data_IF_548628582127
#
_entry.id   IF_548628582127
#
_cell.length_a   1.000
_cell.length_b   1.000
_cell.length_c   1.000
_cell.angle_alpha   90.00
_cell.angle_beta   90.00
_cell.angle_gamma   90.00
#
_symmetry.space_group_name_H-M   'P 1'
#
loop_
_entity.id
_entity.type
_entity.pdbx_description
1 polymer ?
#
# COMPACT_ATOMS: atom_id res chain seq x y z
N UNK A 1 -46.29 28.85 -42.27
CA UNK A 1 -46.68 28.01 -40.94
C UNK A 1 -45.30 27.52 -40.01
N UNK A 2 -44.90 27.27 -39.08
CA UNK A 2 -43.31 27.48 -38.41
C UNK A 2 -42.97 25.66 -38.70
N UNK A 3 -41.42 26.22 -38.59
CA UNK A 3 -40.72 25.10 -38.25
C UNK A 3 -40.50 24.96 -36.82
N UNK A 4 -40.26 23.89 -36.20
CA UNK A 4 -40.26 23.99 -34.76
C UNK A 4 -38.44 23.53 -34.79
N UNK A 5 -37.60 24.35 -34.12
CA UNK A 5 -36.60 24.25 -34.01
C UNK A 5 -36.90 23.41 -32.34
N UNK A 6 -36.05 22.25 -32.16
CA UNK A 6 -35.53 21.59 -30.98
C UNK A 6 -34.57 21.88 -30.63
N UNK A 7 -34.53 22.70 -29.09
CA UNK A 7 -33.77 22.73 -28.46
C UNK A 7 -33.10 22.24 -27.77
N UNK A 8 -32.55 21.10 -28.08
CA UNK A 8 -31.58 19.95 -26.78
C UNK A 8 -31.33 21.32 -25.64
N UNK A 9 -31.16 21.20 -24.42
CA UNK A 9 -30.41 21.49 -23.79
C UNK A 9 -28.75 20.73 -23.82
N UNK A 10 -27.58 21.56 -24.59
CA UNK A 10 -26.41 20.91 -23.82
C UNK A 10 -26.49 20.89 -22.11
N UNK A 11 -26.52 19.68 -21.63
CA UNK A 11 -25.45 19.36 -20.20
C UNK A 11 -24.37 19.20 -21.12
N UNK A 12 -23.43 20.63 -20.61
CA UNK A 12 -22.37 20.77 -20.00
C UNK A 12 -22.07 20.06 -18.74
N UNK A 13 -21.45 18.94 -18.86
CA UNK A 13 -20.85 18.34 -17.81
C UNK A 13 -19.74 19.55 -17.81
N UNK A 14 -20.07 19.40 -16.57
CA UNK A 14 -18.84 20.12 -15.50
C UNK A 14 -17.81 19.55 -15.02
N UNK A 15 -17.24 18.79 -16.45
CA UNK A 15 -16.02 18.51 -16.17
C UNK A 15 -15.36 19.21 -15.13
N UNK A 16 -14.99 19.18 -13.73
CA UNK A 16 -14.26 19.32 -12.71
C UNK A 16 -12.86 19.39 -13.46
N UNK A 17 -12.09 20.44 -13.70
CA UNK A 17 -10.82 20.34 -13.67
C UNK A 17 -10.12 19.28 -13.16
N UNK A 18 -8.95 18.38 -14.28
CA UNK A 18 -8.58 17.76 -13.35
C UNK A 18 -7.34 18.47 -12.63
N UNK A 19 -7.53 18.24 -11.37
CA UNK A 19 -7.25 19.03 -10.62
C UNK A 19 -5.80 19.07 -10.55
N UNK A 20 -5.10 20.27 -10.77
CA UNK A 20 -3.72 20.50 -10.81
C UNK A 20 -2.92 19.92 -9.32
N UNK A 21 -2.21 18.40 -9.74
CA UNK A 21 -1.58 18.14 -8.79
C UNK A 21 -0.97 18.67 -7.76
N UNK A 22 -1.34 19.20 -5.93
CA UNK A 22 -1.02 19.47 -5.52
C UNK A 22 0.59 19.76 -5.28
N UNK A 23 1.62 20.74 -5.14
CA UNK A 23 2.98 20.81 -5.41
C UNK A 23 3.68 20.22 -4.42
N UNK A 24 2.88 19.79 -3.57
CA UNK A 24 3.65 18.57 -2.60
C UNK A 24 3.62 17.61 -2.56
N UNK A 25 2.88 17.32 -3.40
CA UNK A 25 2.74 15.57 -3.91
C UNK A 25 3.36 15.39 -5.53
N UNK A 26 3.22 16.37 -6.32
CA UNK A 26 4.33 16.59 -7.14
C UNK A 26 5.98 16.32 -6.55
N UNK A 27 6.31 17.03 -5.89
CA UNK A 27 7.74 16.63 -5.53
C UNK A 27 7.78 15.63 -5.36
N UNK A 28 7.23 14.74 -5.19
CA UNK A 28 7.17 13.21 -4.89
C UNK A 28 7.77 12.74 -6.14
N UNK A 29 7.37 12.95 -7.28
CA UNK A 29 8.22 12.33 -8.68
C UNK A 29 9.73 12.43 -8.25
N UNK A 30 10.34 11.73 -8.51
CA UNK A 30 12.13 11.80 -9.03
C UNK A 30 12.35 11.43 -7.47
N UNK A 31 11.96 11.09 -6.58
CA UNK A 31 12.36 10.69 -4.88
C UNK A 31 12.51 9.09 -4.93
N UNK A 32 13.22 8.75 -4.22
CA UNK A 32 13.75 7.33 -3.88
C UNK A 32 12.71 7.42 -2.67
N UNK A 33 12.32 5.96 -2.33
CA UNK A 33 10.90 5.54 -1.08
C UNK A 33 11.86 4.38 -0.85
N UNK A 34 11.20 3.73 0.19
CA UNK A 34 11.16 2.50 0.41
C UNK A 34 10.15 1.74 1.24
N UNK A 35 9.54 0.44 0.53
CA UNK A 35 8.31 -0.13 1.54
C UNK A 35 8.36 -0.46 2.15
N UNK A 36 7.83 -0.42 3.89
CA UNK A 36 7.95 -0.70 4.62
C UNK A 36 7.42 -2.08 4.74
N UNK A 37 7.86 -3.21 5.46
CA UNK A 37 8.25 -4.80 5.12
C UNK A 37 8.63 -5.45 4.27
N UNK A 38 9.71 -4.71 3.34
CA UNK A 38 9.42 -4.85 1.72
C UNK A 38 8.04 -4.63 0.65
N UNK A 39 6.75 -4.49 1.19
CA UNK A 39 5.73 -4.97 0.72
C UNK A 39 4.84 -6.14 1.02
N UNK A 40 3.77 -6.52 0.46
CA UNK A 40 3.89 -6.58 -1.20
C UNK A 40 3.99 -5.58 -1.92
N UNK A 41 4.39 -5.00 -2.85
CA UNK A 41 3.95 -4.57 -4.21
C UNK A 41 3.30 -5.22 -4.96
N UNK A 42 2.33 -4.95 -5.65
CA UNK A 42 1.54 -6.05 -6.51
C UNK A 42 1.54 -5.62 -8.19
N UNK A 43 1.71 -6.41 -8.72
CA UNK A 43 1.49 -5.77 -10.43
C UNK A 43 0.36 -6.67 -10.67
N UNK A 44 -0.17 -5.77 -11.32
CA UNK A 44 -1.73 -5.57 -12.09
C UNK A 44 -1.48 -5.90 -13.41
N UNK A 45 -1.85 -7.12 -13.65
CA UNK A 45 -1.28 -7.15 -15.49
C UNK A 45 -2.58 -8.42 -15.88
N UNK A 46 -3.75 -7.65 -16.90
CA UNK A 46 -4.27 -8.47 -17.40
C UNK A 46 -5.94 -8.47 -16.21
N UNK A 47 -6.22 -9.58 -16.38
CA UNK A 47 -7.14 -10.34 -15.30
C UNK A 47 -6.45 -11.13 -13.97
N UNK A 48 -4.87 -10.65 -13.67
CA UNK A 48 -4.22 -11.10 -12.89
C UNK A 48 -3.27 -10.29 -11.97
N UNK A 49 -2.73 -10.89 -10.97
CA UNK A 49 -1.70 -9.86 -10.30
C UNK A 49 -0.65 -10.96 -9.50
N UNK A 50 0.24 -10.22 -9.44
CA UNK A 50 1.72 -10.83 -9.11
C UNK A 50 1.80 -10.18 -7.84
N UNK A 51 2.26 -10.58 -6.75
CA UNK A 51 2.82 -9.61 -5.24
C UNK A 51 4.45 -10.03 -5.56
N UNK A 52 4.93 -8.74 -5.37
CA UNK A 52 6.47 -9.02 -5.17
C UNK A 52 6.87 -8.79 -3.96
N UNK A 53 8.32 -8.66 -3.32
CA UNK A 53 8.65 -8.17 -2.14
C UNK A 53 9.96 -7.76 -2.81
N UNK A 54 10.41 -6.04 -1.95
CA UNK A 54 11.31 -5.37 -2.33
C UNK A 54 12.33 -5.95 -1.20
N UNK A 55 14.03 -6.03 -1.58
CA UNK A 55 15.12 -5.89 -0.14
C UNK A 55 14.81 -4.58 0.26
N UNK A 56 14.82 -4.75 1.61
CA UNK A 56 14.47 -3.47 2.39
C UNK A 56 16.12 -2.32 2.32
N UNK A 57 17.09 -3.42 1.92
CA UNK A 57 18.48 -2.22 1.12
C UNK A 57 17.84 -1.38 -0.48
N UNK A 58 16.73 -2.06 -0.98
CA UNK A 58 16.47 -1.51 -1.98
C UNK A 58 15.24 -0.39 -2.60
N UNK A 59 15.97 0.98 -2.68
CA UNK A 59 14.52 1.67 -2.82
C UNK A 59 13.65 1.63 -4.06
N UNK A 60 12.79 2.00 -4.06
CA UNK A 60 11.81 2.07 -5.56
C UNK A 60 12.07 3.84 -5.17
N UNK A 61 12.10 4.44 -6.76
CA UNK A 61 12.10 4.98 -7.48
C UNK A 61 10.39 5.60 -8.16
N UNK A 62 10.08 6.85 -7.04
CA UNK A 62 8.62 7.17 -7.74
C UNK A 62 8.67 8.00 -9.25
N UNK A 63 8.40 7.23 -10.00
CA UNK A 63 8.47 8.00 -11.17
C UNK A 63 7.37 8.94 -12.06
N UNK A 64 6.23 8.31 -11.17
CA UNK A 64 5.12 9.44 -11.56
C UNK A 64 4.40 9.64 -10.38
N UNK A 65 3.67 10.48 -10.22
CA UNK A 65 2.45 11.09 -9.22
C UNK A 65 1.50 11.56 -9.98
N UNK A 66 0.29 11.13 -9.61
CA UNK A 66 -1.00 11.27 -10.47
C UNK A 66 -2.33 11.44 -8.92
N UNK A 67 -3.28 12.47 -9.57
CA UNK A 67 -3.95 12.27 -8.49
C UNK A 67 -5.94 12.33 -9.35
N UNK A 68 -6.34 11.06 -8.83
CA UNK A 68 -7.42 10.60 -9.68
C UNK A 68 -8.61 11.51 -8.99
N UNK A 69 -9.78 11.56 -9.72
CA UNK A 69 -11.73 11.75 -9.32
C UNK A 69 -11.75 10.53 -7.74
N UNK A 70 -12.63 10.34 -7.36
CA UNK A 70 -13.17 9.41 -7.02
C UNK A 70 -13.25 7.78 -6.80
N UNK A 71 -12.63 6.86 -6.30
CA UNK A 71 -12.02 5.51 -6.11
C UNK A 71 -12.11 4.81 -4.93
N UNK A 72 -12.08 3.07 -5.57
CA UNK A 72 -11.90 2.46 -4.14
C UNK A 72 -10.52 2.14 -3.85
N UNK A 73 -9.63 2.16 -2.57
CA UNK A 73 -8.36 2.25 -2.53
C UNK A 73 -8.63 1.06 -1.49
N UNK A 74 -7.24 -0.38 -2.05
CA UNK A 74 -7.17 -1.43 -0.47
C UNK A 74 -5.70 -0.80 0.38
N UNK A 75 -6.39 -0.75 1.66
CA UNK A 75 -5.43 -0.11 3.05
C UNK A 75 -5.12 -1.28 3.55
N UNK A 76 -5.41 -2.40 3.71
CA UNK A 76 -5.29 -3.38 4.70
C UNK A 76 -3.60 -4.10 3.68
N UNK A 77 -3.19 -4.95 4.60
CA UNK A 77 -2.31 -5.80 4.23
C UNK A 77 -2.87 -7.45 3.41
N UNK A 78 -2.47 -7.62 2.07
CA UNK A 78 -3.22 -8.28 1.31
C UNK A 78 -4.83 -8.17 1.20
N UNK A 79 -5.10 -7.16 1.35
CA UNK A 79 -6.42 -6.73 1.19
C UNK A 79 -7.63 -7.39 2.22
N UNK A 80 -7.36 -7.46 4.00
CA UNK A 80 -8.00 -8.24 4.65
C UNK A 80 -8.40 -7.30 5.58
N UNK A 81 -8.41 -5.66 4.71
CA UNK A 81 -9.01 -4.22 5.48
C UNK A 81 -9.45 -3.72 3.87
N UNK A 82 -10.42 -3.96 3.70
CA UNK A 82 -11.72 -3.44 2.77
C UNK A 82 -11.02 -2.32 2.77
N UNK A 83 -11.50 -2.02 1.05
CA UNK A 83 -11.50 -0.77 0.79
C UNK A 83 -12.08 0.63 0.76
N UNK A 84 -11.88 1.32 1.18
CA UNK A 84 -12.55 2.84 1.54
C UNK A 84 -12.46 3.54 -0.12
N UNK A 85 -13.47 4.05 -0.14
CA UNK A 85 -13.81 4.72 -1.15
C UNK A 85 -13.11 6.47 -0.70
N UNK A 86 -12.68 6.94 -1.64
CA UNK A 86 -11.99 8.25 -1.33
C UNK A 86 -12.51 9.30 -2.32
N UNK A 87 -12.65 10.60 -2.33
CA UNK A 87 -13.18 11.86 -3.32
C UNK A 87 -12.04 11.42 -4.59
N UNK A 88 -11.08 11.54 -3.86
CA UNK A 88 -9.52 11.66 -4.58
C UNK A 88 -8.50 10.57 -4.12
N UNK A 89 -7.76 10.05 -4.88
CA UNK A 89 -7.22 8.97 -4.65
C UNK A 89 -5.52 9.62 -5.30
N UNK A 90 -4.26 9.52 -4.67
CA UNK A 90 -3.33 9.97 -4.92
C UNK A 90 -2.24 8.13 -5.33
N UNK A 91 -1.93 7.98 -6.77
CA UNK A 91 -1.70 7.29 -6.89
C UNK A 91 -0.03 7.44 -7.01
N UNK A 92 0.97 6.37 -7.14
CA UNK A 92 2.30 6.68 -7.15
C UNK A 92 2.41 5.22 -8.47
N UNK A 93 3.21 5.42 -9.12
CA UNK A 93 4.30 5.16 -9.93
C UNK A 93 5.58 4.52 -9.39
N UNK A 94 6.05 3.17 -9.09
CA UNK A 94 6.99 3.22 -8.75
C UNK A 94 8.24 2.42 -9.54
N UNK A 95 9.25 2.46 -9.24
CA UNK A 95 10.09 1.68 -10.16
C UNK A 95 11.26 1.23 -9.19
N UNK A 96 11.53 -0.14 -8.81
CA UNK A 96 12.59 -0.65 -8.00
C UNK A 96 13.97 -0.35 -8.85
N UNK A 97 14.76 0.11 -7.63
CA UNK A 97 16.07 0.39 -7.94
C UNK A 97 17.04 -1.44 -8.76
N UNK A 98 16.72 -2.31 -8.24
CA UNK A 98 16.74 -3.71 -8.00
C UNK A 98 16.13 -4.95 -8.39
N UNK A 99 16.41 -5.63 -8.87
CA UNK A 99 15.60 -7.05 -9.03
C UNK A 99 14.42 -7.54 -8.16
N UNK A 100 13.60 -7.31 -8.33
CA UNK A 100 11.98 -7.55 -7.17
C UNK A 100 12.03 -9.33 -7.43
N UNK A 101 11.80 -10.25 -5.86
CA UNK A 101 11.31 -11.59 -5.88
C UNK A 101 9.75 -11.69 -5.70
N UNK A 102 9.48 -12.39 -7.03
CA UNK A 102 7.81 -12.57 -6.67
C UNK A 102 7.28 -13.37 -5.73
N UNK A 103 6.40 -13.28 -4.90
CA UNK A 103 5.85 -13.96 -3.39
C UNK A 103 4.77 -14.92 -3.85
N UNK A 104 3.84 -14.00 -4.49
CA UNK A 104 2.59 -15.04 -4.83
C UNK A 104 2.06 -14.58 -6.23
N UNK A 105 0.41 -14.98 -6.55
CA UNK A 105 0.67 -14.66 -7.94
C UNK A 105 -1.19 -15.64 -7.81
N UNK A 106 -1.88 -14.71 -8.47
CA UNK A 106 -3.17 -15.07 -8.82
C UNK A 106 -3.47 -14.65 -10.19
N UNK A 107 -4.41 -15.67 -10.58
CA UNK A 107 -4.92 -15.43 -12.26
C UNK A 107 -6.49 -15.61 -12.07
N UNK A 108 -7.20 -14.69 -12.39
CA UNK A 108 -9.03 -14.50 -12.31
C UNK A 108 -8.92 -14.55 -13.73
N UNK A 109 -10.45 -15.78 -13.84
CA UNK A 109 -11.16 -15.43 -15.00
C UNK A 109 -12.28 -14.25 -15.14
N UNK A 110 -12.41 -13.28 -13.89
CA UNK A 110 -13.64 -12.59 -13.49
C UNK A 110 -12.57 -10.93 -14.05
N UNK A 111 -13.35 -9.80 -14.00
CA UNK A 111 -12.82 -8.37 -13.95
C UNK A 111 -12.25 -8.04 -12.81
N UNK A 112 -11.03 -7.39 -13.27
CA UNK A 112 -10.41 -6.85 -12.17
C UNK A 112 -11.43 -6.05 -10.67
N UNK A 113 -11.15 -6.26 -9.82
CA UNK A 113 -11.68 -5.69 -8.28
C UNK A 113 -11.80 -4.18 -8.48
N UNK A 114 -12.08 -3.91 -8.76
CA UNK A 114 -12.59 -1.88 -9.00
C UNK A 114 -11.52 -1.51 -8.29
N UNK A 115 -11.22 -1.50 -6.99
CA UNK A 115 -9.90 -1.20 -6.12
C UNK A 115 -8.50 -1.00 -7.32
N UNK A 116 -8.33 -2.43 -7.92
CA UNK A 116 -7.24 -2.74 -8.79
C UNK A 116 -7.17 -1.98 -10.37
N UNK A 117 -8.64 -1.33 -10.86
CA UNK A 117 -9.09 -1.07 -11.83
C UNK A 117 -7.93 0.28 -12.31
N UNK A 118 -7.15 0.60 -13.33
CA UNK A 118 -6.58 1.42 -13.73
C UNK A 118 -5.18 1.77 -13.16
N UNK A 119 -5.16 0.67 -12.53
CA UNK A 119 -3.82 0.45 -11.81
C UNK A 119 -2.61 -0.76 -12.58
N UNK A 120 -3.05 -1.05 -13.83
CA UNK A 120 -2.32 -2.16 -14.87
C UNK A 120 -1.44 -1.71 -14.97
N UNK A 121 -0.50 -1.83 -15.38
CA UNK A 121 0.93 -2.49 -15.92
C UNK A 121 1.26 -2.95 -17.19
N UNK A 122 2.43 -2.32 -18.10
CA UNK A 122 2.80 -3.49 -19.55
C UNK A 122 3.79 -4.46 -18.68
N UNK A 123 4.28 -3.99 -18.00
CA UNK A 123 5.24 -5.05 -17.17
C UNK A 123 5.29 -4.93 -15.73
N UNK A 124 6.13 -6.29 -14.89
CA UNK A 124 6.08 -6.23 -13.46
C UNK A 124 7.48 -5.31 -12.83
N UNK A 125 7.81 -4.48 -13.72
CA UNK A 125 9.27 -3.72 -13.23
C UNK A 125 9.43 -2.95 -13.41
N UNK A 126 7.48 -2.15 -13.08
CA UNK A 126 6.96 -1.04 -12.56
C UNK A 126 5.69 -1.25 -11.76
N UNK A 127 5.31 -0.71 -10.42
CA UNK A 127 3.87 -0.58 -10.12
C UNK A 127 3.09 0.26 -9.14
N UNK A 128 2.09 0.27 -10.12
CA UNK A 128 1.22 1.47 -9.51
C UNK A 128 0.35 1.22 -8.68
N UNK A 129 0.43 2.01 -7.28
CA UNK A 129 0.08 2.10 -6.06
C UNK A 129 -0.74 3.03 -5.73
N UNK A 130 -2.42 2.59 -5.23
CA UNK A 130 -2.93 4.05 -4.79
C UNK A 130 -3.04 3.91 -3.26
N UNK A 131 -3.20 5.30 -3.03
CA UNK A 131 -3.33 5.56 -1.52
C UNK A 131 -4.82 6.95 -1.42
N UNK A 132 -5.01 6.59 -0.21
CA UNK A 132 -6.49 7.41 -0.09
C UNK A 132 -6.00 8.73 0.19
N UNK A 133 -4.80 9.20 1.25
CA UNK A 133 -4.54 10.49 1.56
C UNK A 133 -3.22 9.76 1.39
N UNK A 134 -2.23 10.91 2.28
CA UNK A 134 -0.98 11.24 2.37
C UNK A 134 -0.52 10.75 3.76
N UNK A 135 -1.35 10.09 4.79
CA UNK A 135 -1.90 9.46 5.95
C UNK A 135 -1.06 8.13 5.66
N UNK A 136 -2.35 7.64 4.69
CA UNK A 136 -1.98 6.13 3.85
C UNK A 136 -0.55 5.82 3.45
N UNK A 137 -0.30 6.45 2.55
CA UNK A 137 0.98 6.83 1.93
C UNK A 137 2.06 6.70 2.83
N UNK A 138 1.97 7.56 4.08
CA UNK A 138 3.26 7.74 4.97
C UNK A 138 2.93 6.49 5.86
N UNK A 139 1.95 5.79 6.08
CA UNK A 139 2.44 4.43 6.60
C UNK A 139 2.98 3.39 5.52
N UNK A 140 2.86 2.72 4.53
CA UNK A 140 3.25 2.24 3.37
C UNK A 140 4.45 2.36 2.88
N UNK A 141 5.05 3.73 2.94
CA UNK A 141 6.56 4.25 2.23
C UNK A 141 7.11 5.18 3.21
N UNK A 142 8.47 5.02 2.84
CA UNK A 142 9.45 5.91 4.03
C UNK A 142 10.36 6.77 3.23
N UNK A 143 9.89 7.73 2.71
CA UNK A 143 11.16 8.89 2.10
C UNK A 143 12.51 8.83 2.77
N UNK A 144 12.84 7.80 3.92
CA UNK A 144 14.16 8.13 4.58
C UNK A 144 14.44 6.34 5.06
N UNK A 145 16.09 6.52 4.21
CA UNK A 145 15.82 4.86 4.02
C UNK A 145 15.92 4.23 5.85
N UNK A 146 15.67 2.60 5.68
CA UNK A 146 15.68 2.05 6.56
C UNK A 146 17.08 2.72 7.41
N UNK A 147 17.26 2.73 9.14
CA UNK A 147 18.11 2.94 10.37
C UNK A 147 18.92 1.72 10.22
N UNK A 148 20.16 1.61 9.94
CA UNK A 148 21.46 1.02 9.52
C UNK A 148 21.20 -0.53 10.91
N UNK A 149 20.72 -0.42 11.84
CA UNK A 149 20.68 -1.00 13.22
C UNK A 149 19.30 -2.34 12.14
N UNK A 150 18.36 -1.88 11.86
CA UNK A 150 17.15 -2.85 10.45
C UNK A 150 18.03 -3.16 9.93
N UNK A 151 18.83 -2.96 8.84
CA UNK A 151 19.31 -3.08 7.39
C UNK A 151 20.27 -4.46 8.40
N UNK A 152 21.17 -4.32 9.42
CA UNK A 152 21.93 -6.20 9.73
C UNK A 152 20.71 -6.74 10.35
N UNK A 153 19.28 -6.08 11.15
CA UNK A 153 18.75 -7.38 11.43
C UNK A 153 17.65 -7.91 10.38
N UNK A 154 17.57 -7.30 9.32
CA UNK A 154 17.19 -8.15 8.19
C UNK A 154 18.44 -9.03 7.50
N UNK A 155 19.37 -8.95 7.37
CA UNK A 155 20.26 -9.80 6.95
C UNK A 155 20.38 -10.37 8.00
N UNK A 156 20.38 -11.07 9.20
CA UNK A 156 20.77 -11.79 10.09
C UNK A 156 18.87 -11.94 10.84
N UNK A 157 17.87 -13.08 9.91
CA UNK A 157 17.11 -12.88 10.20
C UNK A 157 17.18 -13.71 11.76
N UNK A 158 16.03 -13.59 12.84
CA UNK A 158 15.56 -14.06 14.16
C UNK A 158 14.62 -14.85 13.76
N UNK A 159 14.33 -15.79 14.93
CA UNK A 159 13.25 -16.69 14.96
C UNK A 159 11.91 -15.91 15.74
N UNK A 160 12.28 -14.79 16.32
CA UNK A 160 11.32 -13.97 17.26
C UNK A 160 11.30 -12.55 17.00
N UNK A 161 10.00 -11.94 17.16
CA UNK A 161 10.21 -10.60 17.07
C UNK A 161 10.32 -10.31 18.55
N UNK A 162 10.31 -10.92 19.74
CA UNK A 162 10.42 -10.52 21.05
C UNK A 162 11.56 -9.52 21.23
N UNK A 163 11.31 -8.20 22.30
CA UNK A 163 12.43 -7.43 22.19
C UNK A 163 12.67 -6.23 21.38
N UNK A 164 11.55 -6.85 19.56
CA UNK A 164 12.27 -5.54 18.88
C UNK A 164 11.59 -4.47 19.31
N UNK A 165 11.66 -3.15 19.23
CA UNK A 165 10.92 -1.92 18.67
C UNK A 165 9.74 -2.40 17.96
N UNK A 166 8.78 -1.12 18.12
CA UNK A 166 8.09 -1.22 17.12
C UNK A 166 8.77 -0.44 15.59
N UNK A 167 9.86 0.34 15.59
CA UNK A 167 9.81 0.88 14.34
C UNK A 167 10.84 -0.69 14.01
N UNK A 168 11.67 -1.05 14.56
CA UNK A 168 12.22 -2.50 13.84
C UNK A 168 11.50 -3.20 13.24
N UNK A 169 10.13 -3.63 14.03
CA UNK A 169 9.31 -4.69 13.65
C UNK A 169 8.63 -3.72 12.52
N UNK A 170 8.42 -2.38 12.07
CA UNK A 170 7.69 -1.79 11.15
C UNK A 170 7.89 -2.07 9.58
N UNK A 171 9.70 -1.69 9.97
CA UNK A 171 10.22 -1.92 8.71
C UNK A 171 10.41 -3.62 8.66
N UNK A 172 10.35 -4.68 9.47
CA UNK A 172 10.82 -6.27 9.07
C UNK A 172 9.81 -7.02 8.43
N UNK A 173 8.59 -6.16 9.14
CA UNK A 173 6.90 -6.73 8.82
C UNK A 173 6.05 -6.15 7.85
N UNK A 174 6.09 -4.19 7.99
CA UNK A 174 5.29 -3.64 7.09
C UNK A 174 4.26 -3.13 8.33
N UNK A 175 3.13 -2.45 8.28
CA UNK A 175 2.11 -1.51 8.79
C UNK A 175 1.34 -3.06 9.05
N UNK A 176 0.65 -2.90 10.17
CA UNK A 176 -0.48 -4.01 10.82
C UNK A 176 -1.63 -3.51 9.92
N UNK A 177 -2.64 -4.58 9.92
CA UNK A 177 -3.77 -4.31 9.39
C UNK A 177 -4.84 -3.51 10.65
N UNK A 178 -4.91 -3.53 11.95
CA UNK A 178 -5.22 -2.75 12.87
C UNK A 178 -3.91 -2.04 14.12
N UNK A 179 -3.67 -1.31 13.95
CA UNK A 179 -4.71 -0.11 14.19
C UNK A 179 -4.66 0.53 12.77
N UNK A 180 -5.87 0.78 11.94
CA UNK A 180 -5.34 1.93 10.73
C UNK A 180 -5.14 3.03 11.41
N UNK A 181 -4.11 3.88 11.15
CA UNK A 181 -3.72 5.00 11.73
C UNK A 181 -2.31 5.37 11.14
N UNK A 182 -1.77 6.51 11.45
CA UNK A 182 -0.36 7.43 10.75
C UNK A 182 0.69 6.52 11.44
N UNK A 183 1.53 6.76 10.98
CA UNK A 183 3.21 5.89 11.75
C UNK A 183 3.60 6.26 13.12
N UNK A 184 3.41 7.46 13.36
CA UNK A 184 3.56 8.06 14.65
C UNK A 184 2.87 7.57 16.07
N UNK A 185 1.27 7.52 15.80
CA UNK A 185 0.37 6.49 16.20
C UNK A 185 0.41 5.02 16.28
N UNK A 186 0.88 4.97 15.19
CA UNK A 186 0.74 3.43 15.37
C UNK A 186 2.26 2.42 15.70
N UNK A 187 3.40 3.67 15.92
CA UNK A 187 4.85 2.99 16.83
C UNK A 187 4.56 3.21 18.27
N UNK A 188 3.70 3.92 18.75
CA UNK A 188 2.89 3.99 20.41
C UNK A 188 1.78 3.01 20.97
N UNK A 189 1.27 2.03 19.23
CA UNK A 189 -0.19 1.32 19.95
C UNK A 189 0.50 0.56 20.78
N UNK A 190 -0.73 -0.24 21.63
CA UNK A 190 -0.06 -1.31 22.78
C UNK A 190 -0.08 -2.72 22.02
N UNK A 191 -0.92 -2.75 20.67
CA UNK A 191 -1.01 -4.11 19.87
C UNK A 191 -1.02 -3.43 18.50
N UNK A 192 -0.69 -4.23 17.87
CA UNK A 192 -0.56 -4.52 16.03
C UNK A 192 -1.36 -6.03 15.81
N UNK A 193 -2.61 -6.13 14.96
CA UNK A 193 -3.13 -7.01 14.31
C UNK A 193 -3.21 -6.89 12.98
N UNK A 194 -2.89 -8.03 12.22
CA UNK A 194 -2.23 -8.90 10.87
C UNK A 194 -3.75 -9.86 11.12
N UNK A 195 -4.64 -9.35 9.66
CA UNK A 195 -5.62 -10.08 10.13
C UNK A 195 -5.83 -11.00 9.30
N UNK A 196 -5.59 -12.32 9.60
CA UNK A 196 -5.82 -13.76 9.00
C UNK A 196 -6.92 -14.17 8.45
N UNK A 197 -6.93 -15.05 6.95
CA UNK A 197 -8.14 -15.21 6.30
C UNK A 197 -8.66 -16.25 7.30
N UNK A 198 -10.10 -16.54 7.28
CA UNK A 198 -10.52 -17.81 7.62
C UNK A 198 -9.73 -19.10 7.32
N UNK A 199 -9.87 -19.97 7.70
CA UNK A 199 -9.56 -20.68 9.52
C UNK A 199 -8.69 -19.91 9.99
N UNK A 200 -7.33 -19.62 9.54
CA UNK A 200 -5.82 -19.22 10.07
C UNK A 200 -6.00 -18.37 10.93
N UNK A 201 -6.89 -17.40 11.43
CA UNK A 201 -7.45 -16.48 12.72
C UNK A 201 -5.92 -14.95 12.80
N UNK A 202 -5.99 -14.20 13.48
CA UNK A 202 -5.11 -13.33 13.32
C UNK A 202 -4.21 -13.33 14.65
N UNK A 203 -3.16 -12.76 13.70
CA UNK A 203 -1.94 -12.99 14.19
C UNK A 203 -1.68 -11.18 15.16
N UNK A 204 -1.54 -11.38 16.34
CA UNK A 204 -1.63 -10.11 17.54
C UNK A 204 0.36 -10.01 17.74
N UNK A 205 0.58 -8.91 17.82
CA UNK A 205 1.67 -8.34 18.29
C UNK A 205 1.40 -7.43 19.34
N UNK A 206 1.87 -7.56 20.49
CA UNK A 206 1.96 -6.55 21.83
C UNK A 206 3.29 -6.12 22.62
N UNK A 207 3.03 -4.78 22.49
CA UNK A 207 4.19 -4.22 22.84
C UNK A 207 3.76 -3.63 24.14
N UNK A 208 4.88 -3.68 25.12
CA UNK A 208 5.20 -2.79 26.56
C UNK A 208 6.28 -2.20 26.27
N UNK A 209 5.79 -0.84 26.48
CA UNK A 209 7.49 -0.04 26.66
C UNK A 209 8.18 0.18 25.29
N UNK A 210 7.26 0.19 24.34
CA UNK A 210 7.19 0.31 22.83
C UNK A 210 8.63 -0.68 22.31
N UNK A 211 8.25 -1.83 23.08
CA UNK A 211 9.40 -3.40 22.73
C UNK A 211 8.10 -4.52 22.69
N UNK A 212 8.35 -5.15 21.24
CA UNK A 212 7.32 -6.50 21.63
C UNK A 212 7.44 -7.15 22.88
N UNK A 213 6.52 -7.75 23.41
CA UNK A 213 6.57 -8.56 24.63
C UNK A 213 5.65 -10.08 24.41
N UNK A 214 5.14 -9.65 22.99
CA UNK A 214 4.20 -11.06 22.87
C UNK A 214 3.76 -11.50 21.77
N UNK A 215 4.08 -12.34 20.87
CA UNK A 215 3.60 -12.37 19.51
C UNK A 215 2.51 -13.76 19.78
N UNK A 216 1.42 -13.87 19.63
CA UNK A 216 0.45 -14.51 19.06
C UNK A 216 0.27 -14.59 17.33
N UNK A 217 0.45 -16.17 17.36
CA UNK A 217 0.11 -16.71 15.96
C UNK A 217 -0.96 -17.75 15.93
N UNK A 218 -1.65 -17.29 15.45
CA UNK A 218 -3.02 -18.23 15.02
C UNK A 218 -2.63 -19.45 14.70
N UNK A 219 -3.04 -20.83 15.84
CA UNK A 219 -2.12 -21.84 14.71
C UNK A 219 -3.67 -22.70 13.75
N UNK A 220 -3.29 -23.67 13.47
CA UNK A 220 -4.35 -24.36 12.72
C UNK A 220 -5.59 -24.85 13.69
N UNK A 221 -6.78 -24.97 14.16
CA UNK A 221 -7.91 -25.48 14.91
C UNK A 221 -7.27 -26.58 14.57
N UNK A 222 -8.00 -27.43 15.51
CA UNK A 222 -7.63 -28.62 15.13
C UNK A 222 -9.04 -29.60 13.97
#
# INVERSE_FOLDING_TARGET
>A
MRPWLLLLPLLVACHAPAGTLPPELARLAGRDAWVYGGGPLRCVRGNGTTEYTVPLSTPVRVTQVEQTGPREVEIGVKGHVREQRTPQAIILTLEPQDPVEPISGSSGNGPLPRWWQGLEVKSCTTFRVAFVDETHLNRTLSFTPPPGDVQRLSSQPRASSVGLSATQLLWLRGPPDEPLTDVETLRRAPTWTVIGGVPYGDQVTTFHNGRVVRETFPGMGP
#
